data_IF_047185286463
#
_entry.id   IF_047185286463
#
_cell.length_a   1.000
_cell.length_b   1.000
_cell.length_c   1.000
_cell.angle_alpha   90.00
_cell.angle_beta   90.00
_cell.angle_gamma   90.00
#
_symmetry.space_group_name_H-M   'P 1'
#
loop_
_entity.id
_entity.type
_entity.pdbx_description
1 polymer ?
#
# COMPACT_ATOMS: atom_id res chain seq x y z
N UNK A 1 -16.29 -9.46 -20.31
CA UNK A 1 -16.93 -8.78 -19.27
C UNK A 1 -16.09 -7.86 -18.86
N UNK A 2 -16.94 -6.53 -18.63
CA UNK A 2 -16.28 -5.01 -17.41
C UNK A 2 -17.26 -4.92 -16.42
N UNK A 3 -16.48 -4.97 -15.26
CA UNK A 3 -17.05 -4.46 -14.34
C UNK A 3 -16.46 -3.21 -13.65
N UNK A 4 -17.30 -2.34 -13.10
CA UNK A 4 -17.11 -0.89 -12.15
C UNK A 4 -17.39 -1.04 -10.59
N UNK A 5 -16.66 -1.07 -9.99
CA UNK A 5 -16.64 -1.32 -8.52
C UNK A 5 -16.27 -0.11 -7.51
N UNK A 6 -17.23 0.28 -6.72
CA UNK A 6 -16.83 1.91 -5.80
C UNK A 6 -16.37 0.84 -4.24
N UNK A 7 -15.46 1.55 -3.49
CA UNK A 7 -14.94 0.90 -2.45
C UNK A 7 -14.90 2.35 -1.08
N UNK A 8 -15.00 2.35 0.38
CA UNK A 8 -15.22 3.32 1.27
C UNK A 8 -14.30 2.61 2.46
N UNK A 9 -13.74 3.41 3.22
CA UNK A 9 -12.85 2.94 3.95
C UNK A 9 -12.60 4.04 5.14
N UNK A 10 -12.47 3.23 6.59
CA UNK A 10 -12.11 3.94 7.63
C UNK A 10 -11.11 3.26 8.25
N UNK A 11 -9.94 3.96 8.95
CA UNK A 11 -9.02 3.43 10.09
C UNK A 11 -8.54 3.95 11.18
N UNK A 12 -7.91 3.53 12.19
CA UNK A 12 -7.94 4.22 12.87
C UNK A 12 -6.37 4.95 13.17
N UNK A 13 -5.67 4.10 12.45
CA UNK A 13 -4.21 4.81 11.56
C UNK A 13 -3.95 4.37 10.37
N UNK A 14 -3.06 5.11 9.31
CA UNK A 14 -3.05 5.13 8.43
C UNK A 14 -1.37 4.49 8.58
N UNK A 15 -1.42 3.16 7.94
CA UNK A 15 0.58 3.21 7.48
C UNK A 15 0.45 2.86 6.40
N UNK A 16 1.71 3.39 5.38
CA UNK A 16 2.03 2.59 4.20
C UNK A 16 3.48 2.29 4.09
N UNK A 17 3.40 1.10 3.99
CA UNK A 17 4.48 0.24 3.85
C UNK A 17 5.46 0.81 4.57
N UNK A 18 5.01 0.62 5.77
CA UNK A 18 5.52 0.86 7.37
C UNK A 18 6.09 2.27 7.71
N UNK A 19 5.26 3.67 6.58
CA UNK A 19 5.65 4.32 7.04
C UNK A 19 4.14 5.18 7.25
N UNK A 20 3.95 6.07 9.12
CA UNK A 20 2.83 6.67 9.01
C UNK A 20 2.08 7.73 8.34
N UNK A 21 1.10 7.96 8.20
CA UNK A 21 0.53 9.11 7.25
C UNK A 21 -0.56 9.69 7.52
N UNK A 22 -0.97 9.30 9.05
CA UNK A 22 -2.70 10.06 9.73
C UNK A 22 -2.57 9.42 10.93
N UNK A 23 -2.94 10.01 11.77
CA UNK A 23 -3.91 9.12 13.41
C UNK A 23 -5.48 8.86 12.63
N UNK A 24 -5.96 8.84 11.79
CA UNK A 24 -7.26 8.08 11.07
C UNK A 24 -7.45 8.22 9.32
N UNK A 25 -7.94 7.71 9.10
CA UNK A 25 -7.98 8.20 7.66
C UNK A 25 -9.18 7.59 7.08
N UNK A 26 -10.68 8.26 6.58
CA UNK A 26 -11.07 8.20 5.33
C UNK A 26 -10.73 8.01 3.77
N UNK A 27 -11.57 6.90 3.33
CA UNK A 27 -10.73 6.38 2.08
C UNK A 27 -12.02 6.21 1.14
N UNK A 28 -12.22 6.84 -0.60
CA UNK A 28 -12.59 6.04 -1.14
C UNK A 28 -12.25 5.57 -2.31
N UNK A 29 -12.43 4.60 -2.78
CA UNK A 29 -11.65 4.14 -4.12
C UNK A 29 -12.73 3.39 -5.48
N UNK A 30 -12.40 3.93 -6.73
CA UNK A 30 -13.00 3.12 -7.97
C UNK A 30 -12.48 2.21 -8.57
N UNK A 31 -12.60 1.11 -9.02
CA UNK A 31 -12.34 0.24 -9.73
C UNK A 31 -13.15 -0.28 -11.47
N UNK A 32 -12.42 0.21 -11.97
CA UNK A 32 -12.55 -0.70 -13.47
C UNK A 32 -11.96 -2.17 -13.94
N UNK A 33 -12.60 -3.09 -14.26
CA UNK A 33 -11.97 -3.95 -14.70
C UNK A 33 -12.92 -3.95 -16.47
N UNK A 34 -12.06 -4.86 -17.05
CA UNK A 34 -12.26 -5.61 -18.59
C UNK A 34 -11.43 -6.36 -18.87
N UNK A 35 -11.52 -8.11 -19.05
CA UNK A 35 -10.67 -8.55 -19.49
C UNK A 35 -9.32 -8.92 -18.31
N UNK A 36 -8.26 -9.05 -18.83
CA UNK A 36 -7.00 -8.50 -17.94
C UNK A 36 -6.45 -7.39 -17.41
N UNK A 37 -7.35 -6.73 -18.07
CA UNK A 37 -6.85 -4.98 -17.82
C UNK A 37 -7.66 -4.53 -16.69
N UNK A 38 -7.19 -3.65 -15.96
CA UNK A 38 -7.85 -2.97 -14.54
C UNK A 38 -7.34 -1.49 -14.97
N UNK A 39 -8.00 -0.51 -14.12
CA UNK A 39 -7.48 1.02 -14.41
C UNK A 39 -8.21 1.33 -12.58
N UNK A 40 -7.65 1.96 -12.01
CA UNK A 40 -8.67 3.02 -10.44
C UNK A 40 -7.94 3.72 -9.94
N UNK A 41 -8.71 4.20 -9.16
CA UNK A 41 -8.63 5.27 -8.26
C UNK A 41 -8.83 5.35 -6.65
N UNK A 42 -8.12 5.57 -5.67
CA UNK A 42 -8.46 5.99 -4.54
C UNK A 42 -7.88 7.22 -3.89
N UNK A 43 -8.64 7.40 -3.34
CA UNK A 43 -8.43 8.88 -2.14
C UNK A 43 -8.36 8.68 -1.03
N UNK A 44 -7.49 8.87 -0.04
CA UNK A 44 -7.60 9.19 1.53
C UNK A 44 -7.20 10.67 1.98
N UNK A 45 -7.80 10.77 3.14
CA UNK A 45 -7.56 11.48 3.82
C UNK A 45 -5.88 11.26 4.97
N UNK A 46 -4.77 12.35 4.05
CA UNK A 46 -3.55 12.27 5.15
C UNK A 46 -3.12 12.81 6.12
N UNK A 47 -4.40 13.81 6.74
CA UNK A 47 -4.59 15.01 7.94
C UNK A 47 -3.89 16.22 6.93
N UNK A 48 -3.18 16.94 8.04
CA UNK A 48 -2.88 18.38 7.59
C UNK A 48 -1.49 18.49 6.91
N UNK A 49 -1.40 19.39 5.68
CA UNK A 49 0.12 19.73 5.63
C UNK A 49 0.82 20.19 6.34
N UNK A 50 2.09 20.70 5.75
CA UNK A 50 2.82 21.55 6.87
C UNK A 50 2.69 22.80 7.18
N UNK A 51 1.43 23.10 6.51
CA UNK A 51 1.29 24.54 6.45
C UNK A 51 -0.25 24.66 7.31
N UNK A 52 -0.90 23.51 7.65
CA UNK A 52 -1.87 23.39 8.30
C UNK A 52 -3.38 23.19 7.69
N UNK A 53 -2.80 22.98 6.24
CA UNK A 53 -4.23 22.88 5.30
C UNK A 53 -4.47 21.26 5.07
N UNK A 54 -5.87 20.95 5.05
CA UNK A 54 -6.03 19.69 5.22
C UNK A 54 -5.84 19.00 3.36
N UNK A 55 -5.37 17.88 3.58
CA UNK A 55 -4.85 17.10 2.16
C UNK A 55 -5.20 15.79 2.09
N UNK A 56 -5.40 15.50 0.89
CA UNK A 56 -5.95 14.27 0.40
C UNK A 56 -4.40 13.57 -0.41
N UNK A 57 -4.21 12.23 -0.28
CA UNK A 57 -3.67 11.37 -1.01
C UNK A 57 -4.78 10.81 -2.48
N UNK A 58 -4.15 10.95 -3.51
CA UNK A 58 -5.05 10.67 -4.88
C UNK A 58 -4.02 9.60 -5.72
N UNK A 59 -4.59 8.69 -5.43
CA UNK A 59 -3.22 7.41 -5.93
C UNK A 59 -4.44 6.86 -7.73
N UNK A 60 -3.96 6.91 -8.77
CA UNK A 60 -4.31 6.23 -9.92
C UNK A 60 -3.35 5.51 -10.37
N UNK A 61 -3.81 4.28 -10.72
CA UNK A 61 -3.38 3.17 -11.17
C UNK A 61 -3.75 2.29 -12.70
N UNK A 62 -2.95 1.51 -13.61
CA UNK A 62 -3.44 0.74 -14.37
C UNK A 62 -2.63 -0.21 -14.90
N UNK A 63 -2.97 -0.85 -15.38
CA UNK A 63 -2.28 -2.10 -15.76
C UNK A 63 -3.06 -3.66 -16.20
N UNK A 64 -1.77 -4.43 -16.30
CA UNK A 64 -2.71 -6.13 -16.64
C UNK A 64 -2.06 -7.58 -16.25
N UNK A 65 -2.92 -8.29 -16.31
CA UNK A 65 -2.48 -9.48 -15.79
C UNK A 65 -2.34 -10.29 -16.80
N UNK A 66 -1.68 -11.31 -16.57
CA UNK A 66 -1.14 -11.99 -17.31
C UNK A 66 -0.78 -13.50 -16.94
N UNK A 67 -0.54 -14.56 -17.47
CA UNK A 67 0.21 -16.18 -17.17
C UNK A 67 1.59 -15.75 -17.81
N UNK A 68 2.43 -16.13 -16.17
CA UNK A 68 4.10 -16.19 -16.79
C UNK A 68 3.99 -17.42 -16.24
N UNK A 69 4.50 -18.52 -16.74
CA UNK A 69 5.08 -20.00 -17.03
C UNK A 69 3.66 -20.50 -16.33
N UNK A 70 2.62 -20.61 -16.13
CA UNK A 70 1.58 -20.81 -15.15
C UNK A 70 1.42 -20.22 -13.67
N UNK A 71 1.57 -18.92 -13.54
CA UNK A 71 2.00 -17.89 -12.67
C UNK A 71 0.97 -16.73 -12.96
N UNK A 72 -0.06 -16.66 -12.11
CA UNK A 72 -0.64 -15.52 -12.35
C UNK A 72 0.28 -14.19 -12.45
N UNK A 73 -0.12 -13.36 -13.04
CA UNK A 73 1.37 -12.43 -12.84
C UNK A 73 0.57 -10.84 -13.51
N UNK A 74 1.07 -9.71 -12.50
CA UNK A 74 0.47 -8.63 -13.36
C UNK A 74 1.83 -7.33 -13.32
N UNK A 75 1.93 -6.46 -14.63
CA UNK A 75 2.45 -5.94 -14.53
C UNK A 75 1.35 -4.33 -14.73
N UNK A 76 1.97 -3.18 -13.79
CA UNK A 76 1.49 -2.42 -14.06
C UNK A 76 2.14 -0.67 -13.81
N UNK A 77 1.37 0.52 -13.61
CA UNK A 77 2.02 1.44 -12.95
C UNK A 77 1.19 2.29 -11.98
N UNK A 78 1.63 3.35 -11.17
CA UNK A 78 0.62 3.83 -9.92
C UNK A 78 1.03 5.27 -9.89
N UNK A 79 0.57 6.45 -9.73
CA UNK A 79 0.44 7.62 -9.85
C UNK A 79 0.08 7.67 -8.25
N UNK A 80 1.18 8.19 -7.66
CA UNK A 80 0.55 8.87 -6.21
C UNK A 80 1.15 10.24 -6.05
N UNK A 81 -0.18 11.36 -5.73
CA UNK A 81 -0.28 12.62 -6.06
C UNK A 81 -0.99 13.13 -4.65
N UNK A 82 -0.69 14.42 -3.81
CA UNK A 82 -0.92 14.88 -2.75
C UNK A 82 -1.68 16.51 -3.04
N UNK A 83 -2.09 16.39 -2.21
CA UNK A 83 -3.44 18.17 -2.28
C UNK A 83 -2.43 18.94 -1.09
N UNK A 84 -2.56 20.01 -1.34
CA UNK A 84 -1.90 21.21 -0.44
C UNK A 84 -0.38 21.24 -0.06
N UNK A 85 -0.19 20.82 -0.99
CA UNK A 85 1.93 20.27 -0.55
C UNK A 85 2.11 19.46 0.48
N UNK A 86 1.07 18.72 0.64
CA UNK A 86 1.34 17.70 2.06
C UNK A 86 2.88 16.79 1.53
N UNK A 87 3.06 16.12 0.29
CA UNK A 87 4.28 15.57 0.06
C UNK A 87 4.29 15.78 -1.75
N UNK A 88 5.28 14.94 -2.07
CA UNK A 88 5.14 15.34 -3.87
C UNK A 88 4.89 13.55 -4.34
N UNK A 89 4.95 14.25 -5.75
CA UNK A 89 4.42 12.71 -6.77
C UNK A 89 5.61 11.96 -6.59
N UNK A 90 4.98 10.46 -6.88
CA UNK A 90 5.51 9.22 -6.97
C UNK A 90 4.81 8.99 -7.96
N UNK A 91 6.00 8.35 -8.78
CA UNK A 91 5.13 7.21 -9.87
C UNK A 91 5.87 6.17 -9.87
N UNK A 92 5.05 4.95 -10.40
CA UNK A 92 5.83 3.43 -10.04
C UNK A 92 5.19 2.65 -11.28
N UNK A 93 6.47 1.68 -11.57
CA UNK A 93 5.73 0.89 -12.13
C UNK A 93 6.01 -0.26 -11.28
N UNK A 94 5.32 -1.35 -11.59
CA UNK A 94 4.94 -2.74 -10.21
C UNK A 94 5.02 -4.21 -11.10
N UNK A 95 5.29 -4.68 -10.31
CA UNK A 95 5.06 -6.56 -11.04
C UNK A 95 4.99 -7.20 -10.04
N UNK A 96 4.19 -8.63 -10.48
CA UNK A 96 3.87 -9.37 -9.07
C UNK A 96 3.14 -10.49 -9.94
N UNK A 97 3.42 -11.82 -8.89
CA UNK A 97 3.28 -12.97 -9.20
C UNK A 97 2.63 -13.71 -7.95
N UNK A 98 1.90 -14.35 -8.25
CA UNK A 98 1.15 -15.08 -7.01
C UNK A 98 1.11 -16.62 -6.92
N UNK A 99 1.86 -17.51 -6.26
CA UNK A 99 2.49 -18.72 -6.43
C UNK A 99 1.27 -19.39 -5.24
N UNK A 100 -0.03 -18.90 -5.02
CA UNK A 100 -0.87 -19.75 -4.22
C UNK A 100 -1.04 -19.60 -2.84
N UNK A 101 0.50 -20.23 -2.34
CA UNK A 101 0.63 -20.15 -1.15
C UNK A 101 1.56 -18.78 -0.78
N UNK A 102 2.41 -18.27 -1.53
CA UNK A 102 2.52 -16.84 -1.19
C UNK A 102 2.45 -16.15 -2.74
N UNK A 103 2.83 -14.88 -2.61
CA UNK A 103 2.79 -13.67 -3.64
C UNK A 103 3.59 -12.71 -2.79
N UNK A 104 4.26 -12.12 -4.12
CA UNK A 104 4.99 -10.98 -3.76
C UNK A 104 4.10 -9.62 -5.19
N UNK A 105 4.49 -8.95 -4.55
CA UNK A 105 4.09 -7.25 -5.38
C UNK A 105 5.41 -6.65 -5.00
N UNK A 106 5.93 -5.86 -6.58
CA UNK A 106 7.40 -5.70 -6.45
C UNK A 106 7.36 -4.21 -7.09
N UNK A 107 8.05 -3.24 -6.81
CA UNK A 107 7.96 -1.41 -7.60
C UNK A 107 9.65 -2.10 -7.81
N UNK A 108 9.23 -2.13 -9.30
CA UNK A 108 10.88 -2.60 -10.26
C UNK A 108 10.98 -1.47 -10.25
N UNK A 109 10.86 -0.07 -10.73
CA UNK A 109 11.12 1.38 -10.24
C UNK A 109 10.13 2.37 -9.82
N UNK A 110 10.58 3.05 -9.04
CA UNK A 110 9.88 3.66 -8.62
C UNK A 110 10.89 5.65 -8.69
N UNK A 111 9.59 6.04 -8.69
CA UNK A 111 10.35 8.09 -9.10
C UNK A 111 9.80 8.98 -8.00
N UNK A 112 10.43 9.60 -7.43
CA UNK A 112 9.98 10.56 -6.08
C UNK A 112 10.36 11.33 -6.89
N UNK A 113 9.05 12.73 -7.28
CA UNK A 113 9.24 14.27 -8.24
C UNK A 113 10.10 15.07 -6.79
N UNK A 114 11.16 15.30 -6.65
CA UNK A 114 11.43 16.24 -5.72
C UNK A 114 10.66 17.50 -5.92
N UNK A 115 10.86 18.67 -5.04
CA UNK A 115 10.46 19.81 -5.79
C UNK A 115 11.27 20.51 -5.93
N UNK A 116 11.06 21.89 -6.73
CA UNK A 116 12.67 22.81 -7.75
C UNK A 116 13.53 22.63 -6.99
N UNK A 117 14.61 22.69 -7.23
CA UNK A 117 16.10 22.59 -6.44
C UNK A 117 16.31 21.44 -5.41
N UNK A 118 15.81 20.23 -5.40
CA UNK A 118 16.26 19.08 -4.89
C UNK A 118 16.66 18.16 -6.23
N UNK A 119 16.91 16.98 -6.09
CA UNK A 119 16.98 16.03 -7.22
C UNK A 119 15.94 14.99 -6.92
N UNK A 120 15.50 14.57 -7.59
CA UNK A 120 14.68 13.47 -7.78
C UNK A 120 15.33 11.85 -6.90
N UNK A 121 14.65 11.44 -7.14
CA UNK A 121 15.83 9.66 -6.21
C UNK A 121 14.89 8.87 -6.62
N UNK A 122 15.34 7.81 -7.12
CA UNK A 122 14.92 6.86 -7.60
C UNK A 122 14.74 5.69 -6.02
N UNK A 123 13.33 4.61 -6.07
CA UNK A 123 13.24 3.55 -5.45
C UNK A 123 12.80 2.49 -5.90
N UNK A 124 12.73 1.57 -5.41
CA UNK A 124 12.24 0.12 -5.48
C UNK A 124 11.14 -0.15 -3.95
N UNK A 125 10.68 -1.22 -4.16
CA UNK A 125 9.69 -1.99 -3.05
C UNK A 125 9.51 -3.25 -3.22
N UNK A 126 9.70 -4.17 -2.84
CA UNK A 126 9.21 -5.44 -2.61
C UNK A 126 8.77 -5.64 -1.29
N UNK A 127 7.40 -6.70 -1.60
CA UNK A 127 6.77 -7.07 -0.70
C UNK A 127 6.39 -8.70 -0.90
N UNK A 128 6.47 -9.73 -0.01
CA UNK A 128 6.33 -10.98 0.24
C UNK A 128 4.72 -11.04 0.96
N UNK A 129 4.19 -11.73 0.67
CA UNK A 129 2.60 -11.86 1.25
C UNK A 129 2.71 -13.57 1.46
N UNK A 130 2.54 -14.00 2.69
CA UNK A 130 1.80 -15.38 2.55
C UNK A 130 0.39 -15.29 3.45
N UNK A 131 -0.37 -16.09 2.85
CA UNK A 131 -1.65 -16.42 4.10
C UNK A 131 -1.54 -17.66 4.73
N UNK A 132 -1.61 -17.51 6.26
CA UNK A 132 -1.37 -18.48 6.29
C UNK A 132 -2.84 -19.43 6.78
N UNK A 133 -4.46 -18.54 7.09
CA UNK A 133 -5.42 -19.71 6.88
C UNK A 133 -6.54 -18.18 6.49
N UNK A 134 -7.54 -19.15 6.12
CA UNK A 134 -8.93 -18.35 6.06
C UNK A 134 -10.08 -18.71 7.22
N UNK A 135 -9.72 -19.59 8.25
CA UNK A 135 -10.37 -20.10 9.43
C UNK A 135 -10.25 -19.64 10.43
N UNK A 136 -9.94 -18.73 10.50
CA UNK A 136 -9.20 -18.08 12.24
C UNK A 136 -10.34 -16.94 12.50
N UNK A 137 -10.98 -17.75 13.56
CA UNK A 137 -12.11 -17.18 14.51
C UNK A 137 -12.90 -16.50 13.18
N UNK A 138 -13.56 -17.04 12.50
CA UNK A 138 -14.46 -16.64 11.40
C UNK A 138 -13.38 -15.99 10.30
N UNK A 139 -12.68 -15.33 10.27
CA UNK A 139 -11.90 -14.85 9.17
C UNK A 139 -10.54 -15.54 8.59
N UNK A 140 -9.76 -14.51 8.17
CA UNK A 140 -8.58 -14.89 7.59
C UNK A 140 -7.08 -14.03 8.00
N UNK A 141 -5.99 -14.48 8.22
CA UNK A 141 -5.18 -14.26 8.41
C UNK A 141 -3.64 -14.19 7.63
N UNK A 142 -2.58 -13.22 7.88
CA UNK A 142 -1.65 -13.58 7.03
C UNK A 142 -1.06 -12.95 6.94
N UNK A 143 0.50 -12.86 6.86
CA UNK A 143 1.72 -12.72 6.95
C UNK A 143 2.60 -11.87 5.97
N UNK A 144 3.19 -10.70 6.16
CA UNK A 144 3.54 -9.97 4.73
C UNK A 144 5.17 -9.80 5.38
N UNK A 145 6.17 -9.21 5.00
CA UNK A 145 7.30 -8.65 4.97
C UNK A 145 7.71 -7.83 3.68
N UNK A 146 8.30 -6.52 4.20
CA UNK A 146 8.21 -5.94 3.08
C UNK A 146 9.67 -5.11 3.31
N UNK A 147 10.78 -4.05 2.28
CA UNK A 147 11.34 -3.81 2.11
C UNK A 147 11.65 -2.44 1.20
N UNK A 148 12.30 -1.61 1.34
CA UNK A 148 12.69 -0.19 0.04
C UNK A 148 14.16 -1.24 -0.16
N UNK A 149 13.99 -1.17 -2.10
CA UNK A 149 15.23 -1.63 -2.72
C UNK A 149 15.75 -0.18 -3.17
N UNK A 150 16.34 0.60 -2.35
CA UNK A 150 17.59 2.03 -2.69
C UNK A 150 16.61 3.20 -2.10
N UNK A 151 16.34 4.67 -2.20
CA UNK A 151 16.21 5.31 -1.99
C UNK A 151 16.42 5.85 -0.37
N UNK A 152 16.22 6.47 0.25
CA UNK A 152 16.02 7.20 1.78
C UNK A 152 15.84 6.21 3.04
N UNK A 153 14.84 5.26 2.32
CA UNK A 153 13.94 4.03 3.46
C UNK A 153 14.85 2.97 3.75
N UNK A 154 15.59 2.72 5.01
CA UNK A 154 16.31 1.64 5.44
C UNK A 154 15.76 0.56 6.46
N UNK A 155 14.62 0.73 6.52
CA UNK A 155 13.93 -0.46 7.09
C UNK A 155 13.07 -1.67 6.44
N UNK A 156 12.85 -3.18 7.28
CA UNK A 156 12.25 -3.69 6.65
C UNK A 156 10.82 -4.08 7.50
N UNK A 157 10.11 -3.81 7.20
CA UNK A 157 8.26 -4.34 7.98
C UNK A 157 7.68 -5.31 7.85
N UNK A 158 7.64 -5.92 9.13
CA UNK A 158 6.45 -6.87 8.55
C UNK A 158 4.91 -6.79 9.38
N UNK A 159 4.33 -7.31 8.88
CA UNK A 159 2.50 -7.46 9.43
C UNK A 159 2.12 -8.63 9.77
N UNK A 160 0.90 -8.56 10.65
CA UNK A 160 0.20 -9.79 10.88
C UNK A 160 -1.12 -9.14 10.14
N UNK A 161 -1.80 -9.45 9.22
CA UNK A 161 -3.14 -9.13 9.01
C UNK A 161 -4.11 -10.03 9.45
N UNK A 162 -5.70 -9.44 10.06
CA UNK A 162 -6.36 -10.68 10.14
C UNK A 162 -7.84 -9.75 9.56
N UNK A 163 -8.51 -10.56 8.76
CA UNK A 163 -9.78 -9.46 8.14
C UNK A 163 -11.09 -10.33 8.43
N UNK A 164 -12.29 -10.27 8.82
CA UNK A 164 -13.56 -10.69 8.82
C UNK A 164 -14.54 -9.65 8.28
N UNK A 165 -15.54 -10.51 7.77
CA UNK A 165 -16.66 -10.18 7.74
C UNK A 165 -17.58 -9.90 8.71
N UNK A 166 -17.55 -8.32 8.75
CA UNK A 166 -18.58 -8.12 9.94
C UNK A 166 -19.19 -6.50 9.76
N UNK A 167 -20.20 -6.35 10.29
CA UNK A 167 -21.59 -4.83 10.39
C UNK A 167 -21.52 -4.66 8.51
N UNK A 168 -21.50 -5.56 7.99
CA UNK A 168 -21.91 -5.55 6.18
C UNK A 168 -21.09 -5.34 5.35
N UNK A 169 -19.30 -5.26 6.02
CA UNK A 169 -18.35 -4.85 5.63
C UNK A 169 -17.34 -5.64 5.83
N UNK A 170 -15.90 -5.58 5.88
CA UNK A 170 -14.75 -6.39 6.35
C UNK A 170 -14.08 -5.72 7.27
N UNK A 171 -14.10 -5.68 8.43
CA UNK A 171 -13.24 -5.36 9.70
C UNK A 171 -11.44 -5.81 9.45
N UNK A 172 -10.44 -4.84 9.73
CA UNK A 172 -9.52 -5.33 9.57
C UNK A 172 -8.70 -4.99 10.52
N UNK A 173 -7.86 -6.06 11.42
CA UNK A 173 -6.45 -5.54 12.30
C UNK A 173 -5.12 -5.97 11.82
N UNK A 174 -4.46 -5.11 11.98
CA UNK A 174 -3.20 -5.02 11.10
C UNK A 174 -1.98 -4.97 12.61
N UNK A 175 -0.64 -5.64 12.80
CA UNK A 175 -0.04 -5.53 13.59
C UNK A 175 1.79 -5.22 12.90
N UNK A 176 1.67 -4.25 12.97
CA UNK A 176 2.82 -4.15 12.02
C UNK A 176 4.43 -3.87 13.38
N UNK A 177 5.66 -4.14 12.31
CA UNK A 177 6.57 -3.62 13.36
C UNK A 177 8.06 -3.25 11.87
N UNK A 178 8.54 -3.03 12.19
CA UNK A 178 9.58 -1.73 11.60
C UNK A 178 10.86 -2.15 12.40
N UNK A 179 11.76 -3.12 11.71
CA UNK A 179 12.86 -3.77 11.49
C UNK A 179 14.16 -2.62 11.46
N UNK A 180 15.38 -2.17 12.08
CA UNK A 180 16.23 -1.77 12.23
C UNK A 180 16.68 -1.84 10.46
N UNK A 181 17.02 -0.81 9.74
CA UNK A 181 17.48 -0.85 8.33
C UNK A 181 18.69 -1.90 8.16
N UNK A 182 19.34 -1.92 9.12
CA UNK A 182 21.05 -2.76 9.58
C UNK A 182 22.18 -1.77 9.40
N UNK A 183 23.23 -2.12 9.16
CA UNK A 183 24.64 -1.54 9.32
C UNK A 183 24.97 -0.34 7.90
N UNK A 184 24.95 0.72 8.58
CA UNK A 184 24.87 1.77 6.94
C UNK A 184 23.26 2.38 7.22
N UNK A 185 22.96 2.37 7.40
CA UNK A 185 21.50 2.50 7.33
C UNK A 185 21.20 3.74 7.85
N UNK A 186 20.82 5.09 7.35
CA UNK A 186 20.38 6.78 8.07
C UNK A 186 19.07 6.02 8.91
N UNK A 187 18.91 6.44 10.14
CA UNK A 187 17.93 6.00 10.95
C UNK A 187 16.84 6.83 10.60
N UNK A 188 15.57 6.07 10.40
CA UNK A 188 14.39 7.13 10.14
C UNK A 188 13.34 6.87 11.21
N UNK A 189 12.63 8.02 11.35
CA UNK A 189 12.07 8.00 12.54
C UNK A 189 10.58 7.06 12.47
N UNK A 190 10.68 6.13 11.80
CA UNK A 190 9.91 4.95 12.15
C UNK A 190 10.30 3.71 12.12
N UNK A 191 11.49 3.70 11.76
CA UNK A 191 12.45 2.74 12.76
C UNK A 191 11.98 2.24 13.69
N UNK A 192 12.70 0.80 14.38
CA UNK A 192 11.94 -0.01 15.48
C UNK A 192 10.63 0.68 16.04
N UNK A 193 9.72 0.69 15.02
CA UNK A 193 8.48 1.33 15.39
C UNK A 193 7.43 -0.11 15.27
N UNK A 194 6.49 -0.55 16.34
CA UNK A 194 5.52 -1.23 16.26
C UNK A 194 4.23 -0.47 16.29
N UNK A 195 3.40 -0.66 15.64
CA UNK A 195 1.61 -0.29 15.00
C UNK A 195 0.77 -1.12 15.47
N UNK A 196 -0.48 -0.86 15.39
CA UNK A 196 -1.41 -2.03 15.44
C UNK A 196 -3.03 -0.41 14.75
N UNK A 197 -3.85 -1.27 13.62
CA UNK A 197 -4.65 -0.57 13.24
C UNK A 197 -6.05 -1.52 13.15
N UNK A 198 -6.82 -0.98 13.38
CA UNK A 198 -8.20 -1.42 13.00
C UNK A 198 -9.06 -0.75 12.03
N UNK A 199 -9.86 -1.23 11.29
CA UNK A 199 -10.42 -0.84 9.59
C UNK A 199 -11.65 -1.17 10.00
N UNK A 200 -12.65 -0.28 8.72
CA UNK A 200 -13.58 -1.36 8.22
C UNK A 200 -14.16 -0.58 7.14
N UNK A 201 -14.14 -1.82 5.82
CA UNK A 201 -14.18 -1.47 4.53
C UNK A 201 -15.64 -2.15 3.92
N UNK A 202 -15.99 -1.15 2.77
CA UNK A 202 -16.99 -1.35 2.24
C UNK A 202 -17.21 -1.34 0.35
N UNK A 203 -17.86 -2.75 0.15
CA UNK A 203 -17.48 -2.56 -1.55
C UNK A 203 -18.86 -2.72 -2.34
N UNK A 204 -18.95 -1.63 -3.30
CA UNK A 204 -20.74 -1.61 -3.57
C UNK A 204 -20.34 -2.13 -5.25
#
# INVERSE_FOLDING_TARGET
SSSLTFNAGFTTAYWYRGAFQNDSSISFGADYESGNFYLGTWVADVGESQFDDPSLEIDIYTGFGFDLLGVPSYLGVMGYYYTDNFDRDYEEVAFGMDFGVASFDSVIYGDYKAGSGSASSDYGHFKLNVPLTDSFYGGSLGYSWQTFTGGSIHYATHELDYSTPALGGDIGIVIGHNNDGGAGATKNSDQDTTYATLSIGYTF
#
